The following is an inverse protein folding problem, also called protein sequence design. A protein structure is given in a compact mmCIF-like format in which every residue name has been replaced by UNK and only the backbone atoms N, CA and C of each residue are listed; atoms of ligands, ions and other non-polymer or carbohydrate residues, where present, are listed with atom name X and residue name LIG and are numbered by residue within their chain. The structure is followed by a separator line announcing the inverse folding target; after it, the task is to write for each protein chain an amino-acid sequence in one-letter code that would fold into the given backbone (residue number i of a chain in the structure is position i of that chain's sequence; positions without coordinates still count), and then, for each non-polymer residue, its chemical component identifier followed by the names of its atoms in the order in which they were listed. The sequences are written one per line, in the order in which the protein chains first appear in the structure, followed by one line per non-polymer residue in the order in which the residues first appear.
data_IF_494297473020
#
_entry.id   IF_494297473020
#
_cell.length_a   1.000
_cell.length_b   1.000
_cell.length_c   1.000
_cell.angle_alpha   90.00
_cell.angle_beta   90.00
_cell.angle_gamma   90.00
#
_symmetry.space_group_name_H-M   'P 1'
#
loop_
_entity.id
_entity.type
_entity.pdbx_description
1 polymer ?
#
# COMPACT_ATOMS: atom_id res chain seq x y z
N UNK A 1 -33.56 -1.30 -11.97
CA UNK A 1 -32.04 -2.64 -12.18
C UNK A 1 -31.87 -2.96 -10.57
N UNK A 2 -31.84 -4.44 -10.26
CA UNK A 2 -32.11 -4.48 -8.99
C UNK A 2 -30.73 -3.70 -8.13
N UNK A 3 -30.61 -3.00 -6.62
CA UNK A 3 -29.60 -2.71 -6.16
C UNK A 3 -28.27 -3.79 -6.09
N UNK A 4 -28.56 -5.01 -6.07
CA UNK A 4 -27.65 -6.00 -5.74
C UNK A 4 -26.90 -5.98 -7.51
N UNK A 5 -27.21 -6.20 -8.12
CA UNK A 5 -26.65 -5.92 -9.34
C UNK A 5 -25.52 -4.98 -9.66
N UNK A 6 -25.81 -3.94 -9.38
CA UNK A 6 -25.04 -3.09 -8.92
C UNK A 6 -24.14 -2.77 -8.20
N UNK A 7 -23.89 -3.73 -6.99
CA UNK A 7 -22.79 -3.95 -5.70
C UNK A 7 -22.23 -4.66 -6.28
N UNK A 8 -22.88 -5.96 -7.02
CA UNK A 8 -22.05 -6.87 -7.66
C UNK A 8 -20.83 -5.82 -8.70
N UNK A 9 -21.27 -5.75 -9.72
CA UNK A 9 -20.50 -5.15 -10.59
C UNK A 9 -19.40 -4.09 -9.83
N UNK A 10 -19.64 -3.90 -8.77
CA UNK A 10 -18.68 -2.44 -8.03
C UNK A 10 -18.11 -3.28 -7.24
N UNK A 11 -17.99 -4.41 -6.85
CA UNK A 11 -16.88 -5.19 -6.04
C UNK A 11 -16.61 -6.47 -7.00
N UNK A 12 -16.79 -6.12 -8.29
CA UNK A 12 -16.20 -7.21 -9.62
C UNK A 12 -14.78 -6.63 -10.05
N UNK A 13 -14.72 -5.13 -9.71
CA UNK A 13 -13.26 -4.64 -9.73
C UNK A 13 -12.73 -3.79 -8.46
N UNK A 14 -13.13 -4.35 -7.58
CA UNK A 14 -12.12 -3.83 -6.16
C UNK A 14 -10.92 -4.72 -5.96
N UNK A 15 -10.03 -4.01 -5.66
CA UNK A 15 -9.21 -3.94 -5.26
C UNK A 15 -8.67 -4.24 -3.86
N UNK A 16 -7.85 -5.43 -3.55
CA UNK A 16 -8.07 -5.36 -1.93
C UNK A 16 -6.27 -5.64 -1.61
N UNK A 17 -6.22 -5.04 -0.86
CA UNK A 17 -4.81 -4.75 0.19
C UNK A 17 -4.36 -5.33 1.65
N UNK A 18 -4.27 -6.23 1.49
CA UNK A 18 -3.72 -7.09 3.01
C UNK A 18 -2.89 -7.00 3.08
N UNK A 19 -1.56 -6.24 3.28
CA UNK A 19 0.05 -6.25 3.11
C UNK A 19 0.55 -7.50 4.06
N UNK A 20 1.56 -8.35 3.26
CA UNK A 20 1.96 -8.97 3.97
C UNK A 20 4.20 -8.83 3.93
N UNK A 21 4.72 -8.61 5.08
CA UNK A 21 5.90 -8.33 4.63
C UNK A 21 6.80 -9.42 4.10
N UNK A 22 6.55 -10.63 4.25
CA UNK A 22 7.16 -11.83 3.65
C UNK A 22 6.72 -11.84 1.89
N UNK A 23 5.69 -11.80 1.51
CA UNK A 23 5.36 -11.27 0.01
C UNK A 23 6.22 -9.98 -0.67
N UNK A 24 6.09 -8.74 0.60
CA UNK A 24 6.76 -7.37 0.17
C UNK A 24 8.69 -7.73 -0.29
N UNK A 25 8.93 -8.79 0.55
CA UNK A 25 10.31 -8.57 0.33
C UNK A 25 11.20 -9.91 -0.97
N UNK A 26 10.30 -10.40 -0.97
CA UNK A 26 10.34 -11.26 -2.79
C UNK A 26 10.62 -10.58 -3.03
N UNK A 27 11.68 -11.57 -4.05
CA UNK A 27 11.57 -10.98 -5.86
C UNK A 27 10.95 -11.30 -6.78
N UNK A 28 10.65 -10.73 -7.25
CA UNK A 28 9.57 -10.59 -8.61
C UNK A 28 10.09 -10.41 -9.98
N UNK A 29 9.20 -10.86 -10.65
CA UNK A 29 9.33 -11.13 -12.48
C UNK A 29 8.91 -9.55 -12.69
N UNK A 30 9.23 -8.97 -14.07
CA UNK A 30 9.33 -7.74 -14.30
C UNK A 30 8.08 -7.56 -14.78
N UNK A 31 7.29 -6.42 -14.52
CA UNK A 31 5.73 -6.27 -15.21
C UNK A 31 6.44 -5.26 -16.42
N UNK A 32 5.93 -6.01 -17.69
CA UNK A 32 6.17 -5.27 -19.58
C UNK A 32 5.10 -4.67 -19.56
N UNK A 33 3.84 -4.58 -19.54
CA UNK A 33 2.86 -4.39 -19.83
C UNK A 33 2.28 -2.99 -19.14
N UNK A 34 1.43 -2.15 -19.41
CA UNK A 34 1.03 -0.59 -19.22
C UNK A 34 0.19 -0.64 -18.19
N UNK A 35 0.01 -2.02 -17.48
CA UNK A 35 -0.80 -1.64 -16.02
C UNK A 35 0.06 -2.04 -15.10
N UNK A 36 0.47 -1.29 -14.37
CA UNK A 36 1.65 -1.20 -12.57
C UNK A 36 0.42 -1.79 -11.72
N UNK A 37 0.88 -2.96 -11.13
CA UNK A 37 0.09 -3.83 -9.98
C UNK A 37 0.78 -4.71 -8.82
N UNK A 38 0.23 -4.66 -8.04
CA UNK A 38 0.73 -5.89 -7.17
C UNK A 38 0.17 -6.94 -7.57
N UNK A 39 1.04 -8.37 -7.67
CA UNK A 39 0.87 -9.46 -8.48
C UNK A 39 -0.48 -10.12 -7.29
N UNK A 40 -0.62 -9.54 -5.95
CA UNK A 40 -2.08 -10.43 -5.25
C UNK A 40 -2.19 -9.47 -4.30
N UNK A 41 -2.69 -9.34 -3.56
CA UNK A 41 -3.06 -8.86 -2.36
C UNK A 41 -2.49 -8.30 -1.31
N UNK A 42 -0.93 -8.96 -1.12
CA UNK A 42 -0.21 -9.36 0.01
C UNK A 42 0.73 -8.14 -0.54
N UNK A 43 0.49 -7.83 -1.63
CA UNK A 43 1.52 -6.67 -2.41
C UNK A 43 3.14 -7.48 -3.07
N UNK A 44 2.59 -8.77 -3.53
CA UNK A 44 3.52 -9.45 -4.11
C UNK A 44 3.87 -8.82 -5.39
N UNK A 45 5.03 -8.42 -5.89
CA UNK A 45 5.50 -8.31 -6.73
C UNK A 45 5.85 -6.13 -6.31
N UNK A 46 6.14 -5.91 -5.16
CA UNK A 46 6.55 -4.83 -5.21
C UNK A 46 7.72 -3.99 -5.83
N UNK A 47 8.73 -4.83 -5.48
CA UNK A 47 9.97 -4.63 -6.79
C UNK A 47 9.81 -4.28 -8.18
N UNK A 48 9.09 -5.21 -8.63
CA UNK A 48 8.69 -5.07 -10.06
C UNK A 48 7.69 -4.05 -10.22
N UNK A 49 6.73 -3.58 -9.50
CA UNK A 49 5.96 -2.17 -9.25
C UNK A 49 7.25 -1.04 -9.30
N UNK A 50 8.00 -1.25 -8.74
CA UNK A 50 8.75 -0.02 -8.21
C UNK A 50 9.86 -0.02 -9.65
N UNK A 51 10.39 -0.92 -10.03
CA UNK A 51 10.90 -1.17 -11.65
C UNK A 51 10.23 -0.47 -12.72
N UNK A 52 9.13 -0.65 -12.79
CA UNK A 52 8.38 0.11 -13.75
C UNK A 52 8.31 1.98 -13.70
N UNK A 53 7.53 1.72 -12.04
CA UNK A 53 7.61 3.22 -12.18
C UNK A 53 9.18 3.76 -12.06
N UNK A 54 10.23 3.45 -11.83
CA UNK A 54 11.45 4.03 -12.41
C UNK A 54 11.88 4.20 -14.26
N UNK A 55 11.62 3.31 -14.82
CA UNK A 55 11.04 3.20 -15.85
C UNK A 55 10.09 3.53 -17.31
N UNK A 56 9.22 4.16 -16.50
CA UNK A 56 8.03 4.92 -17.46
C UNK A 56 7.71 6.21 -16.89
N UNK A 57 7.68 6.75 -16.18
CA UNK A 57 7.78 8.01 -15.20
C UNK A 57 8.72 8.33 -14.69
N UNK A 58 10.08 8.92 -14.93
CA UNK A 58 11.18 9.10 -13.90
C UNK A 58 11.05 10.45 -12.83
N UNK A 59 10.08 11.41 -13.32
CA UNK A 59 10.00 12.85 -12.28
C UNK A 59 9.06 12.12 -11.30
N UNK A 60 7.90 11.54 -11.56
CA UNK A 60 7.08 11.05 -10.11
C UNK A 60 7.77 9.91 -9.59
N UNK A 61 8.65 9.21 -10.21
CA UNK A 61 9.93 7.95 -9.67
C UNK A 61 10.76 9.09 -8.77
N UNK A 62 11.20 10.01 -9.09
CA UNK A 62 12.02 10.69 -8.08
C UNK A 62 10.97 11.65 -6.98
N UNK A 63 10.45 12.16 -7.09
CA UNK A 63 9.23 12.59 -6.10
C UNK A 63 9.09 11.40 -5.09
N UNK A 64 8.46 10.34 -5.50
CA UNK A 64 8.48 9.29 -4.73
C UNK A 64 9.59 8.61 -3.74
N UNK A 65 10.78 8.46 -4.29
CA UNK A 65 11.79 8.55 -3.38
C UNK A 65 11.88 9.38 -3.20
N UNK A 66 11.94 10.59 -2.79
CA UNK A 66 12.70 11.86 -2.29
C UNK A 66 11.48 11.63 -0.83
N UNK A 67 10.27 11.34 -1.02
CA UNK A 67 9.23 11.54 -0.17
C UNK A 67 9.72 10.02 1.06
N UNK A 68 10.29 9.29 0.33
CA UNK A 68 10.58 7.54 0.92
C UNK A 68 12.11 8.43 2.06
N UNK A 69 12.98 9.12 1.54
CA UNK A 69 14.00 9.43 2.18
C UNK A 69 13.77 10.57 3.30
N UNK A 70 12.90 11.28 2.59
CA UNK A 70 12.46 12.40 4.08
C UNK A 70 11.75 11.50 5.53
N UNK A 71 10.67 10.25 5.10
CA UNK A 71 10.60 9.81 5.81
C UNK A 71 11.63 8.81 6.69
N UNK A 72 12.27 8.26 5.83
CA UNK A 72 13.65 7.47 6.18
C UNK A 72 14.82 8.06 6.15
N UNK A 73 15.71 8.84 6.80
CA UNK A 73 16.62 9.39 6.77
C UNK A 73 17.67 8.77 6.57
N UNK A 74 17.82 7.75 7.06
CA UNK A 74 18.99 6.53 6.99
C UNK A 74 18.87 6.03 5.42
N UNK A 75 17.79 6.23 4.63
CA UNK A 75 18.06 5.65 3.18
C UNK A 75 18.89 6.93 2.59
N UNK A 76 20.01 6.15 2.35
CA UNK A 76 20.92 6.67 1.09
C UNK A 76 20.27 6.36 -0.25
N UNK A 77 20.18 5.04 -0.74
CA UNK A 77 19.27 4.60 -1.78
C UNK A 77 18.52 3.46 -1.89
N UNK A 78 17.69 3.28 -2.50
CA UNK A 78 16.93 2.61 -3.18
C UNK A 78 17.06 1.37 -4.28
N UNK A 79 17.52 0.21 -3.89
CA UNK A 79 18.16 -0.20 -5.16
C UNK A 79 17.52 -1.58 -5.56
N UNK A 80 17.32 -1.92 -6.71
CA UNK A 80 16.26 -2.73 -7.41
C UNK A 80 17.38 -3.80 -7.88
N UNK A 81 17.67 -5.09 -7.64
CA UNK A 81 19.28 -5.78 -7.48
C UNK A 81 17.89 -7.17 -7.25
N UNK A 82 18.27 -7.92 -8.62
CA UNK A 82 17.74 -9.18 -8.38
C UNK A 82 19.23 -10.56 -8.72
N UNK A 83 18.96 -11.41 -8.67
CA UNK A 83 19.43 -12.65 -9.05
C UNK A 83 19.80 -13.25 -10.37
N UNK A 84 18.74 -12.76 -10.95
CA UNK A 84 18.83 -12.73 -12.43
C UNK A 84 18.42 -11.31 -13.22
N UNK A 85 18.37 -11.62 -14.72
CA UNK A 85 17.98 -10.43 -15.29
C UNK A 85 16.51 -9.98 -15.41
N UNK A 86 15.64 -11.18 -14.64
CA UNK A 86 14.44 -11.16 -15.05
C UNK A 86 13.18 -10.63 -13.99
N UNK A 87 14.21 -10.46 -13.16
CA UNK A 87 13.69 -10.42 -11.38
C UNK A 87 14.11 -10.00 -10.80
N UNK A 88 13.61 -8.78 -9.96
CA UNK A 88 14.15 -7.55 -8.87
C UNK A 88 13.61 -8.21 -7.36
N UNK A 89 14.89 -7.22 -6.42
CA UNK A 89 14.32 -7.18 -5.31
C UNK A 89 14.60 -5.95 -4.42
N UNK A 90 14.26 -5.92 -3.34
CA UNK A 90 14.47 -4.09 -2.93
C UNK A 90 15.65 -4.37 -2.24
N UNK A 91 16.87 -3.50 -2.65
CA UNK A 91 17.87 -3.54 -1.62
C UNK A 91 17.83 -1.80 -0.98
N UNK A 92 18.32 -1.78 0.30
CA UNK A 92 18.50 -0.39 0.43
C UNK A 92 19.90 -0.16 1.05
N UNK A 93 20.54 0.77 0.61
CA UNK A 93 21.84 1.08 1.03
C UNK A 93 21.88 2.20 1.77
N UNK A 94 22.38 2.17 3.17
CA UNK A 94 22.49 3.49 4.16
C UNK A 94 23.47 4.52 3.62
N UNK A 95 23.10 5.21 4.65
CA UNK A 95 23.74 6.83 4.44
C UNK A 95 25.31 6.01 5.08
N UNK A 96 25.48 5.36 6.31
CA UNK A 96 26.48 4.50 6.10
C UNK A 96 27.72 3.67 5.34
N UNK A 97 27.00 3.62 4.40
CA UNK A 97 27.29 2.70 3.07
C UNK A 97 26.89 1.28 3.14
N UNK A 98 26.29 0.75 4.27
CA UNK A 98 26.34 -0.36 4.59
C UNK A 98 25.04 -1.12 3.76
N UNK A 99 24.70 -1.73 3.34
CA UNK A 99 23.42 -2.94 2.28
C UNK A 99 22.98 -3.13 3.04
N UNK A 100 22.19 -3.15 2.76
CA UNK A 100 20.69 -4.39 3.76
C UNK A 100 19.69 -5.27 2.65
N UNK A 101 20.02 -6.31 2.70
CA UNK A 101 19.47 -7.15 1.89
C UNK A 101 17.55 -6.89 1.74
N UNK A 102 16.51 -7.88 1.23
CA UNK A 102 15.43 -7.18 1.47
C UNK A 102 14.40 -8.09 2.85
N UNK A 103 15.33 -9.06 3.05
CA UNK A 103 15.17 -9.81 4.21
C UNK A 103 15.48 -9.27 5.77
N UNK A 104 16.36 -8.17 5.21
CA UNK A 104 16.63 -7.71 6.55
C UNK A 104 15.76 -6.01 6.73
N UNK A 105 15.25 -5.61 5.76
CA UNK A 105 14.18 -4.44 6.05
C UNK A 105 13.50 -4.43 6.71
N UNK A 106 12.87 -3.26 7.62
CA UNK A 106 12.39 -3.17 8.38
C UNK A 106 10.91 -3.20 7.92
N UNK A 107 9.89 -3.67 8.21
CA UNK A 107 8.39 -4.07 8.01
C UNK A 107 7.96 -2.73 7.84
N UNK A 108 8.15 -1.55 8.99
CA UNK A 108 7.64 -0.52 8.70
C UNK A 108 7.91 0.33 6.97
N UNK A 109 9.36 0.13 7.05
CA UNK A 109 9.69 0.68 5.23
C UNK A 109 9.00 0.12 4.24
N UNK A 110 9.06 -1.51 4.53
CA UNK A 110 8.07 -2.50 3.58
C UNK A 110 6.88 -2.27 2.94
N UNK A 111 6.34 -1.76 4.30
CA UNK A 111 4.85 -1.53 4.50
C UNK A 111 4.66 0.01 3.67
N UNK A 112 5.54 0.88 4.19
CA UNK A 112 5.65 2.16 3.51
C UNK A 112 5.74 2.75 2.04
N UNK A 113 7.14 1.63 1.59
CA UNK A 113 7.01 1.35 0.07
C UNK A 113 5.71 1.31 -0.68
N UNK A 114 4.70 0.09 0.29
CA UNK A 114 3.99 -0.54 -0.52
C UNK A 114 2.37 0.58 -0.56
N UNK A 115 2.42 1.14 0.19
CA UNK A 115 1.69 2.50 0.34
C UNK A 115 2.00 3.61 -0.32
N UNK A 116 3.11 3.87 -0.23
CA UNK A 116 3.56 5.23 -1.63
C UNK A 116 3.79 4.50 -2.55
N UNK A 117 2.84 3.16 -3.46
CA UNK A 117 3.06 2.80 -4.65
C UNK A 117 1.65 2.91 -4.97
N UNK A 118 1.03 2.67 -4.05
CA UNK A 118 -0.33 2.49 -4.49
C UNK A 118 -1.26 3.45 -5.41
N UNK A 119 -0.89 5.08 -5.05
CA UNK A 119 -1.68 5.96 -6.08
C UNK A 119 -0.40 6.25 -7.76
N UNK A 120 0.23 5.14 -7.97
CA UNK A 120 1.34 5.13 -9.33
C UNK A 120 0.26 3.66 -9.87
N UNK A 121 -0.42 2.67 -8.79
CA UNK A 121 -0.49 1.63 -9.47
C UNK A 121 -2.29 1.53 -10.67
N UNK A 122 -2.51 0.76 -11.46
CA UNK A 122 -3.51 0.77 -12.61
C UNK A 122 -4.99 1.06 -11.61
N UNK A 123 -5.63 1.98 -12.32
CA UNK A 123 -6.75 2.62 -11.28
C UNK A 123 -7.91 1.59 -10.87
N UNK A 124 -8.18 1.57 -9.87
CA UNK A 124 -9.61 0.84 -9.58
C UNK A 124 -10.95 1.78 -8.92
N UNK A 125 -11.81 0.47 -9.24
CA UNK A 125 -13.06 1.46 -8.60
C UNK A 125 -12.88 1.48 -6.98
N UNK A 126 -12.81 0.43 -6.26
CA UNK A 126 -12.72 0.49 -4.87
C UNK A 126 -11.53 -0.01 -4.66
N UNK A 127 -10.88 0.40 -3.47
CA UNK A 127 -9.62 -0.16 -2.80
C UNK A 127 -10.11 -0.68 -1.51
N UNK A 128 -9.86 -1.59 -1.05
CA UNK A 128 -10.06 -2.40 0.17
C UNK A 128 -8.98 -2.58 0.99
N UNK A 129 -9.16 -1.94 2.08
CA UNK A 129 -7.58 -1.86 3.26
C UNK A 129 -7.78 -2.74 4.29
N UNK A 130 -7.27 -3.72 4.61
CA UNK A 130 -7.44 -4.07 6.08
C UNK A 130 -6.03 -3.75 6.63
N UNK A 131 -6.56 -3.26 7.77
CA UNK A 131 -5.32 -2.90 8.98
C UNK A 131 -4.34 -1.93 8.55
N UNK A 132 -4.36 -0.34 8.06
CA UNK A 132 -3.64 -0.06 7.60
C UNK A 132 -2.29 0.48 8.45
N UNK A 133 -2.66 0.76 9.48
CA UNK A 133 -2.00 0.66 10.74
C UNK A 133 -0.46 -0.43 10.94
N UNK A 134 -0.85 -1.67 10.99
CA UNK A 134 -0.19 -2.78 10.87
C UNK A 134 1.70 -2.86 10.74
N UNK A 135 2.10 -2.95 11.52
CA UNK A 135 3.65 -2.76 11.33
C UNK A 135 4.34 -1.42 11.24
N UNK A 136 3.60 -0.33 11.37
CA UNK A 136 3.55 0.62 10.91
C UNK A 136 4.26 1.32 12.57
N UNK A 137 4.82 2.39 12.04
CA UNK A 137 5.41 3.27 13.41
C UNK A 137 4.62 4.09 13.87
N UNK A 138 4.13 4.48 14.87
CA UNK A 138 2.53 5.52 14.63
C UNK A 138 2.79 6.92 14.29
N UNK A 139 3.88 7.33 13.81
CA UNK A 139 4.48 8.84 13.28
C UNK A 139 4.12 8.37 12.00
N UNK A 140 4.04 7.01 11.20
CA UNK A 140 3.80 6.73 9.79
C UNK A 140 2.29 6.67 9.41
N UNK A 141 1.51 6.55 10.39
CA UNK A 141 0.04 6.13 10.29
C UNK A 141 -0.36 6.86 9.71
N UNK A 142 -0.49 8.48 9.75
CA UNK A 142 -0.59 9.80 9.52
C UNK A 142 -0.16 9.82 8.04
N UNK A 143 1.22 9.56 7.75
CA UNK A 143 1.00 9.84 6.31
C UNK A 143 0.63 8.81 5.15
N UNK A 144 0.71 7.49 5.41
CA UNK A 144 0.06 6.80 4.73
C UNK A 144 -1.64 6.97 4.83
N UNK A 145 -2.40 7.35 5.50
CA UNK A 145 -3.49 7.87 5.93
C UNK A 145 -3.65 9.32 4.72
N UNK A 146 -2.50 10.19 4.55
CA UNK A 146 -2.68 10.91 4.05
C UNK A 146 -2.55 10.65 2.18
N UNK A 147 -1.41 9.22 1.76
CA UNK A 147 -1.61 8.88 0.90
C UNK A 147 -2.75 8.42 0.36
N UNK A 148 -3.81 7.74 1.39
CA UNK A 148 -5.17 6.57 0.97
C UNK A 148 -6.18 8.03 0.58
N UNK A 149 -6.07 9.50 1.49
CA UNK A 149 -6.81 10.12 0.87
C UNK A 149 -6.80 10.87 -0.21
N UNK A 150 -5.39 10.99 -0.60
CA UNK A 150 -5.04 11.49 -2.19
C UNK A 150 -5.90 9.89 -3.04
N UNK A 151 -5.52 9.10 -3.00
CA UNK A 151 -6.30 7.95 -3.73
C UNK A 151 -7.64 8.30 -3.70
N UNK A 152 -8.38 8.46 -2.53
CA UNK A 152 -9.83 8.51 -2.37
C UNK A 152 -10.37 9.56 -3.46
N UNK A 153 -10.12 10.58 -3.63
CA UNK A 153 -10.38 11.48 -4.54
C UNK A 153 -10.87 10.68 -6.34
N UNK A 154 -9.81 10.13 -6.22
CA UNK A 154 -10.40 8.88 -7.93
C UNK A 154 -10.90 7.62 -7.29
N UNK A 155 -10.62 7.21 -6.12
CA UNK A 155 -11.05 5.49 -5.84
C UNK A 155 -11.62 5.43 -4.42
N UNK A 156 -12.75 5.04 -4.96
CA UNK A 156 -13.49 4.69 -3.20
C UNK A 156 -12.78 3.84 -2.31
N UNK A 157 -12.41 4.44 -0.99
CA UNK A 157 -11.37 3.32 -0.17
C UNK A 157 -11.81 3.36 0.48
N UNK A 158 -12.13 1.51 1.14
CA UNK A 158 -13.02 1.20 2.39
C UNK A 158 -11.86 0.50 3.17
N UNK A 159 -11.33 1.40 4.77
CA UNK A 159 -10.54 0.99 5.20
C UNK A 159 -11.59 0.00 6.67
N UNK A 160 -10.74 -0.89 7.17
CA UNK A 160 -11.39 -1.75 8.64
C UNK A 160 -9.99 -1.67 8.80
N UNK A 161 -10.21 -1.16 10.36
CA UNK A 161 -9.06 -1.01 11.53
C UNK A 161 -9.89 -0.76 12.67
N UNK A 162 -8.80 -1.36 13.48
CA UNK A 162 -9.27 -0.96 15.10
C UNK A 162 -8.13 0.05 15.74
N UNK A 163 -7.70 0.60 15.26
CA UNK A 163 -6.87 1.64 15.54
C UNK A 163 -7.30 3.20 15.95
N UNK A 164 -7.07 3.61 16.95
CA UNK A 164 -7.54 5.16 17.19
C UNK A 164 -6.46 5.96 16.58
N UNK A 165 -5.54 5.63 16.34
CA UNK A 165 -4.85 6.37 15.35
C UNK A 165 -5.13 6.89 13.83
N UNK A 166 -5.98 5.67 13.36
CA UNK A 166 -6.27 5.74 11.93
C UNK A 166 -7.84 6.17 12.22
N UNK A 167 -8.54 6.04 12.92
CA UNK A 167 -9.56 6.88 13.17
C UNK A 167 -9.45 8.50 13.23
N UNK A 168 -8.12 9.04 14.19
CA UNK A 168 -7.80 10.14 14.02
C UNK A 168 -7.43 10.86 12.89
N UNK A 169 -7.77 10.07 11.92
CA UNK A 169 -7.43 10.71 10.65
C UNK A 169 -8.57 10.96 9.49
N UNK A 170 -9.51 10.45 9.88
CA UNK A 170 -10.96 10.56 9.42
C UNK A 170 -11.71 11.40 10.05
N UNK A 171 -12.32 11.91 8.65
CA UNK A 171 -14.27 12.44 9.82
C UNK A 171 -15.17 11.87 10.55
N UNK A 172 -16.14 12.50 11.44
CA UNK A 172 -16.90 11.47 11.90
C UNK A 172 -17.85 10.58 10.67
N UNK A 173 -18.09 12.10 9.47
CA UNK A 173 -18.73 11.07 8.77
C UNK A 173 -18.66 10.21 8.01
N UNK A 174 -17.48 9.52 7.77
CA UNK A 174 -16.74 8.65 7.41
C UNK A 174 -15.92 7.56 7.82
N UNK A 175 -16.36 7.53 8.97
CA UNK A 175 -16.50 6.16 9.56
C UNK A 175 -18.26 5.56 10.28
N UNK A 176 -17.57 4.10 10.19
CA UNK A 176 -18.76 3.32 10.69
C UNK A 176 -18.15 2.70 12.01
N UNK A 177 -19.09 2.49 13.26
CA UNK A 177 -18.55 1.33 14.25
C UNK A 177 -19.26 0.67 13.70
N UNK A 178 -18.70 -0.58 13.55
CA UNK A 178 -19.28 -2.19 14.20
C UNK A 178 -19.41 -2.83 15.08
N UNK A 179 -20.29 -2.92 15.61
CA UNK A 179 -20.08 -3.90 16.54
C UNK A 179 -21.20 -5.33 17.33
N UNK A 180 -21.22 -6.55 17.21
CA UNK A 180 -21.61 -7.63 17.24
C UNK A 180 -22.58 -7.92 18.92
N UNK A 181 -23.78 -7.65 18.74
CA UNK A 181 -24.82 -7.79 20.08
C UNK A 181 -25.27 -9.54 20.19
N UNK A 182 -25.17 -10.31 21.28
CA UNK A 182 -25.12 -11.32 21.11
C UNK A 182 -26.34 -12.62 20.54
N UNK A 183 -27.66 -10.92 20.40
CA UNK A 183 -28.96 -11.17 19.99
C UNK A 183 -29.30 -11.04 18.75
N UNK A 184 -29.03 -9.86 18.43
CA UNK A 184 -29.11 -8.96 16.84
C UNK A 184 -28.15 -8.76 16.03
N UNK A 185 -26.67 -9.90 16.20
CA UNK A 185 -25.98 -10.01 15.64
C UNK A 185 -25.09 -8.84 14.91
N UNK A 186 -24.25 -8.38 13.59
CA UNK A 186 -23.53 -7.37 13.57
C UNK A 186 -24.30 -5.99 13.06
N UNK A 187 -24.04 -5.15 13.82
CA UNK A 187 -24.64 -3.80 13.66
C UNK A 187 -23.52 -2.87 13.69
N UNK A 188 -23.91 -2.04 12.47
CA UNK A 188 -23.21 -0.85 11.84
C UNK A 188 -23.88 0.23 11.77
N UNK A 189 -23.04 1.16 13.10
CA UNK A 189 -23.44 2.26 12.78
C UNK A 189 -22.39 3.58 12.58
N UNK A 190 -23.05 5.06 11.94
CA UNK A 190 -22.39 5.86 11.60
C UNK A 190 -21.61 6.09 13.30
N UNK A 191 -20.51 6.82 12.81
CA UNK A 191 -19.79 7.86 13.87
C UNK A 191 -20.76 9.03 14.36
#
# INVERSE_FOLDING_TARGET
MPPVIQIYKALFGARTIRLDPDALQQESELIRGPNIDFFDERGLGLPAVYDALASQDTEEYVKLIKQVKKLFPSIKKLQLIGMSKSTKAINVELVTGERIAPQHLSTGLLYYLAYAAIPYLHPCAVLLIEEPENGLHPARIAEVMGILREVSKTTQVLIASHSPLVVNELQPEEVSVVTREPEEGTRVTPL
#
